data_IF_242419060444
#
_entry.id   IF_242419060444
#
_cell.length_a   1.000
_cell.length_b   1.000
_cell.length_c   1.000
_cell.angle_alpha   90.00
_cell.angle_beta   90.00
_cell.angle_gamma   90.00
#
_symmetry.space_group_name_H-M   'P 1'
#
loop_
_entity.id
_entity.type
_entity.pdbx_description
1 polymer ?
#
# COMPACT_ATOMS: atom_id res chain seq x y z
N UNK A 1 10.48 19.46 -23.77
CA UNK A 1 9.09 20.03 -22.74
C UNK A 1 8.70 18.62 -21.75
N UNK A 2 10.11 19.12 -20.61
CA UNK A 2 9.47 17.64 -19.30
C UNK A 2 10.76 18.60 -18.60
N UNK A 3 10.87 19.57 -18.23
CA UNK A 3 11.94 19.93 -16.96
C UNK A 3 11.24 19.78 -15.79
N UNK A 4 9.93 20.26 -15.81
CA UNK A 4 9.27 20.60 -14.56
C UNK A 4 8.90 19.29 -13.57
N UNK A 5 8.23 18.43 -14.14
CA UNK A 5 7.99 17.26 -13.71
C UNK A 5 9.33 16.70 -13.15
N UNK A 6 10.68 16.68 -13.92
CA UNK A 6 11.86 16.05 -13.20
C UNK A 6 12.15 16.64 -11.75
N UNK A 7 12.20 17.85 -11.47
CA UNK A 7 12.07 18.62 -10.68
C UNK A 7 11.57 18.21 -9.66
N UNK A 8 10.03 18.07 -9.61
CA UNK A 8 9.16 17.60 -8.51
C UNK A 8 9.44 16.16 -8.14
N UNK A 9 9.14 15.18 -8.86
CA UNK A 9 10.13 13.75 -8.57
C UNK A 9 10.82 13.99 -7.49
N UNK A 10 12.14 14.58 -8.00
CA UNK A 10 13.38 14.06 -7.76
C UNK A 10 13.60 15.19 -6.02
N UNK A 11 12.74 16.39 -6.08
CA UNK A 11 12.74 17.16 -4.80
C UNK A 11 11.77 16.73 -3.77
N UNK A 12 10.42 15.50 -3.84
CA UNK A 12 9.66 15.03 -3.24
C UNK A 12 10.65 13.79 -2.64
N UNK A 13 11.16 12.99 -3.22
CA UNK A 13 12.41 12.08 -2.64
C UNK A 13 13.37 12.19 -2.31
N UNK A 14 13.93 13.69 -2.26
CA UNK A 14 14.56 14.00 -1.37
C UNK A 14 14.86 14.27 -0.08
N UNK A 15 13.35 14.24 0.41
CA UNK A 15 13.03 14.79 1.68
C UNK A 15 13.06 13.39 2.45
N UNK A 16 13.96 13.97 3.86
CA UNK A 16 13.97 13.08 5.55
C UNK A 16 12.58 12.01 5.30
N UNK A 17 11.78 12.78 5.69
CA UNK A 17 10.33 12.28 6.03
C UNK A 17 10.09 11.36 5.37
N UNK A 18 10.04 11.74 3.40
CA UNK A 18 9.51 10.47 2.72
C UNK A 18 9.71 9.06 2.75
N UNK A 19 11.59 9.64 2.64
CA UNK A 19 12.65 8.32 2.36
C UNK A 19 11.96 7.72 4.08
N UNK A 20 11.92 8.28 4.94
CA UNK A 20 12.02 7.54 6.48
C UNK A 20 10.64 6.42 5.91
N UNK A 21 9.31 7.15 5.60
CA UNK A 21 7.95 6.65 5.41
C UNK A 21 8.14 4.84 4.44
N UNK A 22 9.08 5.76 3.60
CA UNK A 22 9.22 4.76 2.36
C UNK A 22 9.74 3.80 3.11
N UNK A 23 11.00 3.75 3.88
CA UNK A 23 12.16 2.46 4.19
C UNK A 23 11.45 2.08 5.17
N UNK A 24 10.47 2.37 6.13
CA UNK A 24 9.73 1.99 7.41
C UNK A 24 8.78 1.10 7.04
N UNK A 25 7.61 1.84 5.66
CA UNK A 25 6.63 0.86 5.57
C UNK A 25 7.44 -0.21 4.57
N UNK A 26 8.41 -0.38 3.77
CA UNK A 26 9.24 -1.11 2.82
C UNK A 26 9.83 -2.09 3.52
N UNK A 27 9.64 -1.64 5.02
CA UNK A 27 10.48 -3.18 5.17
C UNK A 27 10.22 -4.56 5.75
N UNK A 28 10.96 -5.55 4.72
CA UNK A 28 10.35 -6.86 4.54
C UNK A 28 9.34 -7.28 4.23
N UNK A 29 8.93 -6.34 3.08
CA UNK A 29 8.14 -6.05 1.70
C UNK A 29 8.86 -6.40 0.79
N UNK A 30 8.31 -6.80 -0.52
CA UNK A 30 8.62 -7.10 -2.07
C UNK A 30 8.65 -5.60 -2.60
N UNK A 31 9.35 -4.97 -3.16
CA UNK A 31 9.34 -3.63 -3.70
C UNK A 31 9.12 -3.56 -5.01
N UNK A 32 7.95 -3.32 -5.84
CA UNK A 32 8.08 -2.78 -6.94
C UNK A 32 8.15 -1.00 -7.67
N UNK A 33 9.22 -0.48 -8.55
CA UNK A 33 9.27 0.71 -8.70
C UNK A 33 9.19 0.69 -10.16
N UNK A 34 7.95 1.86 -10.57
CA UNK A 34 7.29 2.78 -11.30
C UNK A 34 8.67 4.02 -11.71
N UNK A 35 8.95 3.91 -13.46
CA UNK A 35 9.76 5.07 -13.92
C UNK A 35 9.27 6.42 -14.45
N UNK A 36 9.85 7.13 -14.93
CA UNK A 36 9.37 8.04 -16.13
C UNK A 36 9.15 7.26 -17.39
N UNK A 37 9.89 6.85 -17.54
CA UNK A 37 10.39 6.43 -19.24
C UNK A 37 9.68 4.70 -19.22
N UNK A 38 8.46 4.84 -18.22
CA UNK A 38 7.47 3.83 -18.43
C UNK A 38 7.74 2.49 -17.84
N UNK A 39 9.02 2.15 -17.08
CA UNK A 39 9.73 0.85 -16.77
C UNK A 39 9.02 0.85 -15.90
N UNK A 40 8.50 -0.86 -15.24
CA UNK A 40 8.16 -1.22 -13.89
C UNK A 40 8.58 -1.99 -13.82
N UNK A 41 9.86 -2.04 -12.32
CA UNK A 41 9.96 -3.19 -12.29
C UNK A 41 10.22 -3.95 -10.69
N UNK A 42 10.32 -4.89 -10.52
CA UNK A 42 10.32 -5.65 -9.31
C UNK A 42 11.54 -6.25 -8.99
N UNK A 43 11.85 -6.68 -9.94
CA UNK A 43 13.36 -7.37 -9.81
C UNK A 43 14.44 -6.48 -10.58
N UNK A 44 15.87 -6.36 -9.49
CA UNK A 44 17.42 -6.17 -9.49
C UNK A 44 17.85 -6.57 -10.96
N UNK A 45 19.00 -5.88 -11.57
CA UNK A 45 19.35 -7.01 -13.01
C UNK A 45 20.66 -8.03 -13.16
N UNK A 46 20.75 -8.31 -11.72
CA UNK A 46 20.82 -10.10 -11.06
C UNK A 46 19.77 -11.01 -10.97
N UNK A 47 18.31 -10.38 -11.15
CA UNK A 47 17.10 -11.16 -11.26
C UNK A 47 16.63 -11.42 -9.43
N UNK A 48 17.56 -10.63 -8.83
CA UNK A 48 17.33 -10.78 -7.33
C UNK A 48 16.06 -9.70 -7.15
N UNK A 49 14.77 -10.40 -6.23
CA UNK A 49 13.46 -9.17 -5.93
C UNK A 49 13.90 -7.67 -5.08
N UNK A 50 13.79 -6.70 -5.79
CA UNK A 50 13.94 -5.61 -4.88
C UNK A 50 13.16 -5.34 -3.31
N UNK A 51 14.06 -4.81 -2.99
CA UNK A 51 13.63 -4.82 -1.23
C UNK A 51 14.50 -3.14 -1.17
N UNK A 52 14.02 -2.51 0.04
CA UNK A 52 14.60 -1.58 0.72
C UNK A 52 14.84 -1.72 2.00
N UNK A 53 16.21 -1.69 2.40
CA UNK A 53 16.49 -1.77 3.76
C UNK A 53 16.86 -0.23 4.66
N UNK A 54 17.86 -0.07 3.85
CA UNK A 54 18.39 1.43 4.12
C UNK A 54 18.17 2.19 2.74
N UNK A 55 19.08 3.39 3.28
CA UNK A 55 18.93 4.56 2.51
C UNK A 55 20.13 4.11 0.97
N UNK A 56 20.97 3.37 1.18
CA UNK A 56 21.90 3.05 0.37
C UNK A 56 21.12 1.93 -0.76
N UNK A 57 20.12 0.86 -0.53
CA UNK A 57 19.21 0.83 -1.16
C UNK A 57 18.24 1.86 -2.19
N UNK A 58 17.47 2.63 -1.32
CA UNK A 58 16.82 3.47 -1.82
C UNK A 58 17.53 4.56 -3.07
N UNK A 59 18.81 4.82 -2.35
CA UNK A 59 19.41 5.63 -3.71
C UNK A 59 19.57 4.76 -4.89
N UNK A 60 20.08 3.97 -4.89
CA UNK A 60 20.40 2.53 -5.86
C UNK A 60 19.14 2.30 -6.63
N UNK A 61 17.69 2.13 -6.06
CA UNK A 61 16.39 2.64 -6.59
C UNK A 61 16.46 3.74 -7.65
N UNK A 62 16.48 4.84 -6.84
CA UNK A 62 16.75 6.22 -7.67
C UNK A 62 17.24 5.99 -8.59
N UNK A 63 18.66 5.53 -8.77
CA UNK A 63 19.82 5.81 -9.89
C UNK A 63 19.68 4.51 -11.23
N UNK A 64 18.59 4.27 -11.74
CA UNK A 64 18.34 3.49 -12.64
C UNK A 64 18.32 3.90 -13.89
N UNK A 65 19.60 3.42 -14.19
CA UNK A 65 19.46 3.77 -15.98
C UNK A 65 19.42 5.18 -16.41
N UNK A 66 19.68 5.98 -15.44
CA UNK A 66 18.98 7.51 -16.01
C UNK A 66 17.53 7.77 -16.27
N UNK A 67 16.52 7.25 -15.52
CA UNK A 67 15.08 7.13 -15.77
C UNK A 67 14.72 7.23 -14.24
N UNK A 68 13.89 8.42 -13.94
CA UNK A 68 13.59 9.29 -12.75
C UNK A 68 12.79 8.22 -12.51
N UNK A 69 12.51 8.10 -10.68
CA UNK A 69 11.76 7.25 -9.85
C UNK A 69 10.72 7.52 -10.01
N UNK A 70 9.13 7.49 -10.47
CA UNK A 70 8.11 7.80 -10.36
C UNK A 70 7.35 7.72 -9.05
N UNK A 71 7.31 6.12 -9.22
CA UNK A 71 6.15 5.79 -7.92
C UNK A 71 7.10 4.38 -6.93
N UNK A 72 6.78 4.29 -5.71
CA UNK A 72 7.49 2.95 -4.91
C UNK A 72 6.39 2.45 -4.38
N UNK A 73 6.19 1.09 -4.84
CA UNK A 73 5.33 0.16 -4.36
C UNK A 73 5.78 -0.80 -3.17
N UNK A 74 5.26 -1.09 -2.04
CA UNK A 74 5.41 -2.27 -1.48
C UNK A 74 3.92 -3.42 -1.38
N UNK A 75 4.47 -4.60 -1.27
CA UNK A 75 3.78 -5.42 -1.12
C UNK A 75 3.12 -5.61 -0.04
N UNK A 76 1.20 -5.63 0.16
CA UNK A 76 0.41 -6.17 1.63
C UNK A 76 1.12 -7.38 2.10
N UNK A 77 1.92 -8.30 1.73
CA UNK A 77 2.42 -9.38 2.48
C UNK A 77 3.80 -9.06 2.34
N UNK A 78 4.15 -9.19 4.03
CA UNK A 78 5.51 -9.25 4.84
C UNK A 78 5.74 -10.60 4.64
N UNK A 79 7.45 -10.60 4.59
CA UNK A 79 7.77 -11.66 4.10
C UNK A 79 9.30 -11.87 5.32
N UNK A 80 9.41 -13.32 6.02
CA UNK A 80 10.41 -13.76 6.84
C UNK A 80 12.07 -13.74 6.16
N UNK A 81 11.88 -13.51 4.83
CA UNK A 81 13.09 -13.33 3.84
C UNK A 81 12.69 -12.59 2.80
N UNK A 82 13.50 -12.09 1.75
CA UNK A 82 13.97 -11.73 0.59
C UNK A 82 14.86 -11.37 -0.19
N UNK A 83 15.45 -13.06 -0.80
CA UNK A 83 16.82 -13.03 -1.07
C UNK A 83 16.95 -13.39 -2.55
N UNK A 84 16.34 -14.80 -3.08
CA UNK A 84 16.12 -15.31 -4.34
C UNK A 84 14.71 -14.64 -4.72
N UNK A 85 14.11 -15.27 -5.95
CA UNK A 85 12.74 -15.37 -6.64
C UNK A 85 11.89 -16.08 -5.76
N UNK A 86 12.15 -17.25 -6.07
CA UNK A 86 11.07 -18.20 -4.98
C UNK A 86 11.13 -17.72 -3.49
N UNK A 87 11.57 -16.80 -3.06
CA UNK A 87 11.07 -16.50 -1.83
C UNK A 87 9.93 -15.61 -1.75
N UNK A 88 9.30 -14.79 -2.67
CA UNK A 88 8.50 -13.82 -2.87
C UNK A 88 7.29 -14.57 -3.50
N UNK A 89 6.92 -16.35 -3.42
CA UNK A 89 6.30 -16.74 -4.32
C UNK A 89 5.96 -18.14 -3.18
N UNK A 90 6.90 -17.93 -1.91
CA UNK A 90 6.16 -18.82 -1.17
C UNK A 90 5.43 -18.72 0.03
N UNK A 91 4.06 -19.39 0.00
CA UNK A 91 3.19 -18.59 1.33
C UNK A 91 3.87 -18.84 2.28
N UNK A 92 4.91 -20.26 2.96
CA UNK A 92 4.77 -20.35 4.57
C UNK A 92 6.05 -18.93 3.89
N UNK A 93 6.96 -18.27 3.69
CA UNK A 93 7.76 -16.95 3.95
C UNK A 93 7.14 -16.19 4.09
N UNK A 94 5.34 -16.22 4.23
CA UNK A 94 4.65 -15.14 4.25
C UNK A 94 4.37 -14.89 5.90
N UNK A 95 5.10 -14.20 6.73
CA UNK A 95 4.47 -13.87 8.30
C UNK A 95 3.28 -13.14 8.48
N UNK A 96 2.72 -12.03 7.63
CA UNK A 96 1.84 -11.11 8.05
C UNK A 96 1.63 -10.91 6.91
N UNK A 97 0.18 -9.90 6.68
CA UNK A 97 -0.43 -9.49 5.06
C UNK A 97 -1.01 -7.61 5.91
N UNK A 98 -1.24 -7.04 5.38
CA UNK A 98 -1.79 -5.47 5.53
C UNK A 98 -3.24 -5.83 5.31
N UNK A 99 -3.90 -5.46 6.18
CA UNK A 99 -5.34 -5.13 4.94
C UNK A 99 -5.39 -3.73 4.68
N UNK A 100 -6.07 -3.86 3.43
CA UNK A 100 -5.93 -2.59 3.28
C UNK A 100 -7.27 -2.37 1.82
N UNK A 101 -7.90 -1.05 2.38
CA UNK A 101 -9.25 -1.29 1.15
C UNK A 101 -8.75 0.23 0.66
N UNK A 102 -8.90 0.08 -0.72
CA UNK A 102 -8.85 1.41 -1.53
C UNK A 102 -10.12 1.77 -2.18
N UNK A 103 -10.08 2.74 -1.60
CA UNK A 103 -11.01 3.85 -2.17
C UNK A 103 -10.79 5.16 -3.00
N UNK A 104 -10.82 4.63 -4.65
CA UNK A 104 -11.15 5.25 -5.52
C UNK A 104 -12.41 6.48 -6.04
N UNK A 105 -11.96 7.99 -6.40
CA UNK A 105 -12.98 8.67 -6.83
C UNK A 105 -12.26 9.41 -7.68
N UNK A 106 -13.10 10.49 -8.02
CA UNK A 106 -11.98 11.71 -8.97
C UNK A 106 -11.74 13.00 -8.23
N UNK A 107 -10.75 13.69 -8.27
CA UNK A 107 -9.97 14.33 -7.38
C UNK A 107 -10.78 15.79 -7.19
N UNK A 108 -11.44 15.86 -7.97
CA UNK A 108 -12.53 17.01 -7.38
C UNK A 108 -13.59 16.78 -6.25
N UNK A 109 -14.17 15.72 -6.03
CA UNK A 109 -14.89 14.89 -5.42
C UNK A 109 -13.84 14.51 -3.79
N UNK A 110 -12.61 14.92 -3.58
CA UNK A 110 -12.05 14.40 -2.82
C UNK A 110 -12.45 14.27 -1.28
N UNK A 111 -13.39 15.60 -0.92
CA UNK A 111 -14.61 15.30 0.10
C UNK A 111 -15.52 14.44 0.36
N UNK A 112 -15.80 13.84 -0.27
CA UNK A 112 -16.77 12.38 -0.55
C UNK A 112 -15.42 11.18 -0.41
N UNK A 113 -14.45 11.59 -1.28
CA UNK A 113 -13.13 10.10 -0.12
C UNK A 113 -12.92 9.90 0.63
N UNK A 114 -12.84 11.20 1.51
CA UNK A 114 -12.64 11.29 3.30
C UNK A 114 -13.37 11.26 3.41
N UNK A 115 -14.88 11.37 3.60
CA UNK A 115 -16.29 10.93 4.00
C UNK A 115 -16.19 9.23 4.06
N UNK A 116 -15.97 8.40 2.98
CA UNK A 116 -16.15 7.16 2.49
C UNK A 116 -14.94 6.77 4.03
N UNK A 117 -13.73 7.14 3.81
CA UNK A 117 -12.70 6.53 4.42
C UNK A 117 -13.40 6.58 6.41
N UNK A 118 -13.65 8.14 6.68
CA UNK A 118 -14.28 7.99 7.75
C UNK A 118 -15.10 7.05 8.36
N UNK A 119 -16.03 6.45 7.31
CA UNK A 119 -17.17 5.32 7.86
C UNK A 119 -16.06 3.97 7.74
N UNK A 120 -15.24 3.89 6.82
CA UNK A 120 -14.28 2.70 7.45
C UNK A 120 -13.96 2.84 8.43
N UNK A 121 -12.89 4.20 8.71
CA UNK A 121 -12.37 4.26 10.04
C UNK A 121 -13.19 4.28 11.34
N UNK A 122 -13.67 4.66 11.42
CA UNK A 122 -15.30 4.66 12.68
C UNK A 122 -15.94 3.23 13.00
N UNK A 123 -15.86 2.53 11.51
CA UNK A 123 -16.45 1.13 11.66
C UNK A 123 -15.35 0.19 12.59
N UNK A 124 -14.37 0.74 12.53
CA UNK A 124 -12.84 -0.34 12.45
C UNK A 124 -12.73 0.43 14.11
N UNK A 125 -12.34 1.44 14.86
CA UNK A 125 -12.53 1.78 15.96
C UNK A 125 -13.85 1.58 16.89
N UNK A 126 -14.86 1.41 16.06
CA UNK A 126 -15.96 0.51 16.83
C UNK A 126 -15.70 -0.55 16.89
N UNK A 127 -15.18 -1.39 16.36
CA UNK A 127 -14.46 -3.29 16.34
C UNK A 127 -13.28 -2.75 17.14
N UNK A 128 -13.01 -1.86 18.24
CA UNK A 128 -11.81 -2.13 19.12
C UNK A 128 -10.46 -2.06 18.61
N UNK A 129 -10.28 -1.82 16.92
CA UNK A 129 -8.79 -0.81 16.13
C UNK A 129 -8.36 0.23 16.54
N UNK A 130 -7.51 0.90 17.65
CA UNK A 130 -7.70 2.17 18.17
C UNK A 130 -6.28 2.81 17.22
N UNK A 131 -5.13 2.32 17.30
CA UNK A 131 -3.65 2.78 17.45
C UNK A 131 -3.19 2.37 16.05
N UNK A 132 -3.85 1.35 15.26
CA UNK A 132 -3.19 1.01 14.05
C UNK A 132 -3.88 0.71 12.79
N UNK A 133 -4.74 2.07 12.62
CA UNK A 133 -4.98 2.57 11.66
C UNK A 133 -4.10 3.65 10.70
N UNK A 134 -3.99 3.38 9.46
CA UNK A 134 -3.41 5.22 8.72
C UNK A 134 -3.94 5.13 7.49
N UNK A 135 -4.32 6.06 7.23
CA UNK A 135 -4.82 6.43 5.74
C UNK A 135 -3.65 6.96 5.18
N UNK A 136 -4.07 6.93 3.63
CA UNK A 136 -2.91 7.53 2.59
C UNK A 136 -3.54 7.85 1.21
N UNK A 137 -3.09 8.84 1.39
CA UNK A 137 -3.61 9.71 -0.39
C UNK A 137 -2.99 8.87 -1.13
N UNK A 138 -4.07 8.45 -2.21
CA UNK A 138 -3.43 7.65 -3.25
C UNK A 138 -3.23 8.93 -4.52
N UNK A 139 -3.54 9.47 -4.84
CA UNK A 139 -3.76 10.70 -5.76
C UNK A 139 -5.13 11.32 -6.06
N UNK A 140 -5.89 10.32 -6.91
CA UNK A 140 -7.65 10.46 -6.82
C UNK A 140 -8.34 10.09 -5.64
N UNK A 141 -7.77 8.92 -4.88
CA UNK A 141 -8.30 8.23 -3.93
C UNK A 141 -7.31 7.92 -2.51
N UNK A 142 -7.70 7.42 -1.46
CA UNK A 142 -7.31 7.01 -0.74
C UNK A 142 -7.43 5.32 -0.26
N UNK A 143 -6.13 5.36 0.11
CA UNK A 143 -5.70 3.87 1.47
C UNK A 143 -6.52 4.27 2.35
N UNK A 144 -6.67 3.25 2.96
CA UNK A 144 -6.91 2.65 4.05
C UNK A 144 -5.78 1.38 4.80
N UNK A 145 -4.92 1.94 5.41
CA UNK A 145 -4.68 0.37 6.34
C UNK A 145 -4.61 -0.23 7.37
N UNK A 146 -4.59 -0.93 7.87
CA UNK A 146 -4.80 -1.80 9.41
C UNK A 146 -3.05 -2.32 9.40
N UNK A 147 -2.55 -1.80 10.41
CA UNK A 147 -0.43 -2.80 10.30
C UNK A 147 -1.51 -4.42 10.90
N UNK A 148 -0.45 -4.65 10.03
CA UNK A 148 -0.96 -6.55 10.01
C UNK A 148 -0.51 -7.19 11.58
N UNK A 149 -0.04 -6.67 12.62
CA UNK A 149 0.49 -7.05 13.81
C UNK A 149 -0.70 -6.89 14.58
N UNK A 150 -1.78 -5.45 14.20
CA UNK A 150 -3.06 -5.88 14.82
C UNK A 150 -4.11 -6.91 14.63
N UNK A 151 -4.06 -7.68 13.95
CA UNK A 151 -4.65 -8.89 13.33
C UNK A 151 -4.63 -9.72 14.60
N UNK A 152 -5.77 -10.87 14.85
CA UNK A 152 -5.98 -11.37 15.73
C UNK A 152 -4.76 -12.74 15.77
N UNK A 153 -3.66 -12.74 16.82
CA UNK A 153 -2.22 -13.73 16.74
C UNK A 153 -2.80 -14.96 16.63
N UNK A 154 -4.24 -15.70 17.14
CA UNK A 154 -5.07 -16.81 17.18
C UNK A 154 -5.47 -17.57 15.69
N UNK A 155 -5.80 -16.59 14.89
CA UNK A 155 -5.96 -16.63 13.50
C UNK A 155 -4.82 -16.83 12.51
N UNK A 156 -4.34 -15.56 12.63
CA UNK A 156 -2.83 -15.67 11.93
C UNK A 156 -1.44 -16.97 12.15
N UNK A 157 -2.19 -17.88 13.18
CA UNK A 157 -1.41 -18.90 13.67
C UNK A 157 -2.13 -19.92 13.15
N UNK A 158 -3.77 -19.93 12.86
CA UNK A 158 -4.38 -21.08 12.06
C UNK A 158 -4.39 -21.19 10.65
N UNK A 159 -4.51 -19.98 9.95
CA UNK A 159 -5.11 -19.85 8.44
C UNK A 159 -3.70 -18.77 8.02
N UNK A 160 -3.81 -18.81 6.81
CA UNK A 160 -2.68 -18.38 5.94
C UNK A 160 -2.90 -16.14 6.27
N UNK A 161 -1.41 -15.87 6.28
CA UNK A 161 -2.13 -14.18 6.53
C UNK A 161 -2.40 -13.52 5.70
N UNK A 162 -2.68 -13.75 4.48
CA UNK A 162 -3.19 -13.63 3.13
C UNK A 162 -4.77 -13.26 3.55
N UNK A 163 -5.17 -14.83 4.16
CA UNK A 163 -7.00 -15.02 3.98
C UNK A 163 -7.76 -13.97 5.37
N UNK A 164 -6.86 -14.30 6.23
CA UNK A 164 -6.75 -13.57 7.14
C UNK A 164 -7.32 -12.01 6.90
N UNK A 165 -6.22 -11.76 6.58
CA UNK A 165 -6.13 -10.25 6.02
C UNK A 165 -7.10 -9.54 4.92
N UNK A 166 -7.30 -10.57 3.80
CA UNK A 166 -8.77 -10.49 2.84
C UNK A 166 -10.17 -10.61 3.58
N UNK A 167 -9.96 -11.41 4.69
CA UNK A 167 -11.12 -11.89 5.16
C UNK A 167 -12.22 -10.82 5.80
N UNK A 168 -10.67 -9.97 6.36
CA UNK A 168 -10.97 -8.94 7.23
C UNK A 168 -11.70 -7.69 6.51
N UNK A 169 -10.54 -7.21 5.69
CA UNK A 169 -11.52 -6.42 4.29
C UNK A 169 -12.67 -6.24 3.87
N UNK A 170 -12.88 -7.63 3.27
CA UNK A 170 -14.10 -7.78 2.93
C UNK A 170 -15.52 -8.08 4.17
N UNK A 171 -15.17 -8.51 4.77
CA UNK A 171 -16.02 -8.36 6.23
C UNK A 171 -16.51 -7.11 6.56
N UNK A 172 -15.07 -6.02 6.66
CA UNK A 172 -15.59 -4.08 6.62
C UNK A 172 -16.22 -3.77 5.61
N UNK A 173 -15.92 -4.03 3.84
CA UNK A 173 -16.29 -3.46 3.11
C UNK A 173 -18.31 -4.11 3.54
N UNK A 174 -18.40 -5.53 3.81
CA UNK A 174 -19.73 -5.74 3.79
C UNK A 174 -20.35 -5.17 4.88
N UNK A 175 -19.97 -4.77 6.26
CA UNK A 175 -20.48 -4.17 7.02
C UNK A 175 -20.89 -2.62 6.67
N UNK A 176 -19.92 -1.57 5.92
CA UNK A 176 -19.92 -0.36 5.74
C UNK A 176 -20.80 -0.05 4.71
N UNK A 177 -20.69 -1.43 3.44
CA UNK A 177 -21.96 -1.39 2.23
C UNK A 177 -22.91 -0.23 2.19
N UNK A 178 -23.70 -0.49 3.65
CA UNK A 178 -24.92 0.40 3.30
C UNK A 178 -25.13 1.88 3.27
N UNK A 179 -23.68 2.56 3.94
CA UNK A 179 -23.47 3.81 4.28
C UNK A 179 -22.75 4.08 3.02
N UNK A 180 -21.65 3.28 2.70
CA UNK A 180 -20.98 3.82 1.45
C UNK A 180 -21.58 3.97 0.29
N UNK A 181 -22.67 3.18 -0.09
CA UNK A 181 -23.86 3.36 -1.16
C UNK A 181 -24.72 4.54 -1.26
N UNK A 182 -24.92 4.83 0.08
CA UNK A 182 -25.58 6.08 0.66
C UNK A 182 -24.73 7.69 -0.46
N UNK A 183 -23.30 7.28 0.67
CA UNK A 183 -22.70 8.42 0.20
C UNK A 183 -22.04 8.29 -1.79
N UNK A 184 -22.50 7.16 -2.49
CA UNK A 184 -22.35 7.23 -3.63
C UNK A 184 -23.29 6.88 -4.45
N UNK A 185 -24.31 7.36 -3.96
CA UNK A 185 -25.59 7.76 -5.07
C UNK A 185 -25.48 9.33 -5.11
N UNK A 186 -24.41 10.60 -4.52
CA UNK A 186 -24.27 11.37 -4.95
C UNK A 186 -22.87 11.92 -5.81
N UNK A 187 -22.15 10.45 -5.57
CA UNK A 187 -20.85 10.46 -6.36
C UNK A 187 -20.84 9.06 -6.75
N UNK A 188 -21.11 9.23 -7.91
CA UNK A 188 -21.10 8.04 -8.88
C UNK A 188 -19.99 7.53 -9.25
N UNK A 189 -18.68 7.76 -9.28
CA UNK A 189 -17.20 7.68 -9.45
C UNK A 189 -16.86 7.08 -8.14
N UNK A 190 -17.32 7.25 -6.77
CA UNK A 190 -17.16 6.55 -5.69
C UNK A 190 -17.14 5.45 -6.02
N UNK A 191 -16.18 4.30 -5.67
CA UNK A 191 -15.82 3.29 -5.35
C UNK A 191 -14.71 2.77 -4.31
N UNK A 192 -14.99 1.77 -3.31
CA UNK A 192 -14.34 1.48 -2.37
C UNK A 192 -13.97 -0.53 -2.88
N UNK A 193 -12.82 -0.98 -3.10
CA UNK A 193 -13.00 -2.28 -3.13
C UNK A 193 -11.74 -2.78 -2.58
N UNK A 194 -11.64 -4.20 -2.35
CA UNK A 194 -10.80 -5.21 -1.58
C UNK A 194 -9.84 -5.15 -2.90
N UNK A 195 -8.78 -4.70 -3.25
CA UNK A 195 -7.66 -5.11 -3.89
C UNK A 195 -6.39 -5.76 -3.64
N UNK A 196 -6.79 -6.57 -2.26
CA UNK A 196 -5.56 -7.60 -1.97
C UNK A 196 -5.73 -8.62 -2.87
N UNK A 197 -4.14 -8.33 -3.44
CA UNK A 197 -3.44 -9.79 -4.16
C UNK A 197 -1.78 -10.50 -3.77
#
# INVERSE_FOLDING_TARGET
>A
MNHGLSDLASTHYSKPEVIREILTFSRDRWIAAYYTDGSFRRYGDSGSPLILRDLKDFERLKAFKGAMLRTVYASARVYRKINVREDVYDDYNIVACTPSWDIDNVLSDWKTTIKAAEIIVDFLRDMGVKESIFVKWSGEGCHIHVHEKALSREAASKFNPFDVAYAVVEYVILKTSPLLAELASSSPSLKVENLMD
#
